data_IF_809960431433
#
_entry.id   IF_809960431433
#
_cell.length_a   1.000
_cell.length_b   1.000
_cell.length_c   1.000
_cell.angle_alpha   90.00
_cell.angle_beta   90.00
_cell.angle_gamma   90.00
#
_symmetry.space_group_name_H-M   'P 1'
#
loop_
_entity.id
_entity.type
_entity.pdbx_description
1 polymer ?
#
# COMPACT_ATOMS: atom_id res chain seq x y z
N UNK A 1 28.18 -1.24 -35.36
CA UNK A 1 27.12 -1.32 -34.16
C UNK A 1 25.29 0.09 -34.87
N UNK A 2 24.68 -0.40 -34.83
CA UNK A 2 23.37 0.15 -35.43
C UNK A 2 23.20 1.22 -34.84
N UNK A 3 23.78 2.51 -34.88
CA UNK A 3 22.77 3.49 -33.75
C UNK A 3 21.59 4.04 -33.48
N UNK A 4 20.82 3.26 -34.38
CA UNK A 4 19.00 3.36 -33.93
C UNK A 4 18.83 2.26 -33.07
N UNK A 5 19.32 0.95 -32.84
CA UNK A 5 19.34 0.19 -31.73
C UNK A 5 19.33 0.75 -30.68
N UNK A 6 20.92 1.71 -30.42
CA UNK A 6 20.94 2.08 -28.54
C UNK A 6 20.09 3.06 -28.52
N UNK A 7 19.50 4.06 -29.37
CA UNK A 7 18.75 5.27 -29.22
C UNK A 7 17.75 4.50 -28.64
N UNK A 8 17.10 3.45 -29.48
CA UNK A 8 15.78 2.49 -28.83
C UNK A 8 16.06 2.10 -27.54
N UNK A 9 16.74 1.46 -27.01
CA UNK A 9 17.04 0.74 -25.95
C UNK A 9 17.65 1.78 -24.83
N UNK A 10 18.02 3.06 -25.12
CA UNK A 10 17.85 4.07 -23.70
C UNK A 10 16.88 4.70 -23.90
N UNK A 11 15.98 4.83 -24.75
CA UNK A 11 14.67 5.70 -24.68
C UNK A 11 13.45 4.61 -23.93
N UNK A 12 13.42 3.27 -23.83
CA UNK A 12 12.63 2.33 -23.30
C UNK A 12 13.44 2.25 -22.00
N UNK A 13 14.76 2.60 -21.56
CA UNK A 13 15.56 2.11 -20.14
C UNK A 13 14.92 4.03 -19.22
N UNK A 14 14.55 5.15 -20.30
CA UNK A 14 14.39 5.98 -19.57
C UNK A 14 13.00 6.21 -18.82
N UNK A 15 12.43 5.95 -20.18
CA UNK A 15 10.53 5.60 -19.87
C UNK A 15 10.51 4.74 -18.81
N UNK A 16 10.91 3.26 -18.67
CA UNK A 16 10.93 2.54 -17.32
C UNK A 16 11.24 3.03 -16.07
N UNK A 17 12.33 4.30 -16.07
CA UNK A 17 12.80 4.33 -14.76
C UNK A 17 11.58 5.59 -14.56
N UNK A 18 11.51 6.54 -16.05
CA UNK A 18 10.48 7.77 -15.25
C UNK A 18 9.35 6.99 -14.77
N UNK A 19 8.63 6.10 -15.09
CA UNK A 19 7.12 5.56 -14.77
C UNK A 19 7.71 5.08 -13.58
N UNK A 20 8.37 4.45 -13.20
CA UNK A 20 8.59 3.96 -11.97
C UNK A 20 9.16 5.03 -10.54
N UNK A 21 9.73 6.43 -11.15
CA UNK A 21 9.36 7.43 -10.34
C UNK A 21 8.33 8.16 -9.78
N UNK A 22 7.50 7.77 -11.40
CA UNK A 22 5.83 8.92 -11.04
C UNK A 22 5.25 7.92 -10.45
N UNK A 23 5.39 6.66 -10.39
CA UNK A 23 4.72 5.65 -9.06
C UNK A 23 4.86 5.50 -7.62
N UNK A 24 6.59 6.00 -7.30
CA UNK A 24 6.86 6.49 -6.45
C UNK A 24 5.97 7.38 -5.64
N UNK A 25 6.49 8.46 -6.80
CA UNK A 25 5.52 9.93 -5.91
C UNK A 25 4.13 9.78 -6.14
N UNK A 26 3.55 9.30 -6.69
CA UNK A 26 2.47 9.06 -5.96
C UNK A 26 1.95 8.27 -4.81
N UNK A 27 2.75 7.13 -4.58
CA UNK A 27 2.43 6.36 -3.67
C UNK A 27 2.69 7.53 -2.60
N UNK A 28 4.20 8.04 -2.26
CA UNK A 28 4.14 9.01 -1.62
C UNK A 28 3.13 10.27 -0.49
N UNK A 29 2.84 10.69 -2.05
CA UNK A 29 1.50 11.57 -2.10
C UNK A 29 0.12 10.69 -1.40
N UNK A 30 -0.12 9.53 -1.75
CA UNK A 30 -1.14 8.98 -1.65
C UNK A 30 -1.13 8.62 0.14
N UNK A 31 0.21 7.82 0.65
CA UNK A 31 0.59 7.66 2.45
C UNK A 31 0.23 9.05 3.02
N UNK A 32 1.25 10.13 2.62
CA UNK A 32 0.91 11.18 3.60
C UNK A 32 -0.25 12.08 3.53
N UNK A 33 -1.18 11.60 2.74
CA UNK A 33 -2.70 12.16 2.99
C UNK A 33 -3.54 10.80 3.03
N UNK A 34 -3.13 9.93 3.79
CA UNK A 34 -3.83 8.45 4.17
C UNK A 34 -4.86 8.68 4.96
N UNK A 35 -4.51 9.24 5.77
CA UNK A 35 -5.52 9.99 7.19
C UNK A 35 -6.38 10.42 6.99
N UNK A 36 -5.78 11.55 6.03
CA UNK A 36 -6.90 12.16 5.32
C UNK A 36 -8.37 11.56 4.58
N UNK A 37 -7.71 10.88 3.41
CA UNK A 37 -8.42 9.84 2.88
C UNK A 37 -8.78 9.05 3.93
N UNK A 38 -8.60 8.30 4.57
CA UNK A 38 -9.66 7.56 5.51
C UNK A 38 -10.63 7.79 5.99
N UNK A 39 -10.37 9.33 6.44
CA UNK A 39 -11.55 10.42 7.45
C UNK A 39 -12.84 10.19 6.22
N UNK A 40 -12.25 11.18 5.06
CA UNK A 40 -13.42 11.40 3.55
C UNK A 40 -14.14 9.88 3.16
N UNK A 41 -13.05 8.83 3.28
CA UNK A 41 -13.84 7.77 2.58
C UNK A 41 -15.24 7.39 3.07
N UNK A 42 -16.17 6.67 2.17
CA UNK A 42 -17.63 6.26 2.89
C UNK A 42 -17.45 4.82 3.61
N UNK A 43 -18.41 4.41 4.14
CA UNK A 43 -18.67 3.53 4.98
C UNK A 43 -18.27 2.04 4.08
N UNK A 44 -18.55 1.77 2.81
CA UNK A 44 -18.46 1.03 2.12
C UNK A 44 -16.86 0.85 2.30
N UNK A 45 -16.06 1.84 1.14
CA UNK A 45 -14.72 1.71 1.46
C UNK A 45 -14.08 1.60 2.41
N UNK A 46 -15.03 1.90 3.65
CA UNK A 46 -13.86 1.35 4.87
C UNK A 46 -14.23 0.24 5.51
N UNK A 47 -15.26 -0.09 5.19
CA UNK A 47 -15.67 -1.69 5.09
C UNK A 47 -15.16 -2.55 4.05
N UNK A 48 -14.48 -2.69 2.79
CA UNK A 48 -14.00 -3.00 1.64
C UNK A 48 -12.33 -2.58 2.49
N UNK A 49 -11.67 -1.92 2.95
CA UNK A 49 -10.11 -1.42 3.19
C UNK A 49 -10.38 -3.11 4.18
N UNK A 50 -10.91 -2.86 5.64
CA UNK A 50 -11.37 -3.43 6.49
C UNK A 50 -11.09 -5.00 6.29
N UNK A 51 -12.28 -5.32 5.12
CA UNK A 51 -11.96 -6.52 4.98
C UNK A 51 -10.68 -7.09 4.01
N UNK A 52 -10.29 -6.49 3.22
CA UNK A 52 -9.12 -6.39 2.53
C UNK A 52 -7.88 -6.37 3.27
N UNK A 53 -7.69 -6.09 4.47
CA UNK A 53 -6.66 -6.13 5.55
C UNK A 53 -6.85 -7.41 6.21
N UNK A 54 -8.14 -8.05 6.61
CA UNK A 54 -8.51 -8.94 8.20
C UNK A 54 -9.31 -9.84 7.10
N UNK A 55 -9.50 -10.58 6.15
CA UNK A 55 -9.76 -11.80 5.76
C UNK A 55 -10.80 -12.28 6.58
N UNK A 56 -10.38 -12.98 7.84
CA UNK A 56 -11.04 -13.75 8.51
C UNK A 56 -11.72 -12.98 9.91
N UNK A 57 -11.69 -11.76 9.90
CA UNK A 57 -12.17 -11.04 10.87
C UNK A 57 -14.00 -11.68 11.03
N UNK A 58 -14.13 -12.28 12.46
CA UNK A 58 -15.40 -12.87 13.37
C UNK A 58 -15.01 -12.42 14.32
N UNK A 59 -16.42 -12.00 14.95
CA UNK A 59 -16.66 -11.82 16.85
C UNK A 59 -16.99 -12.83 17.37
N UNK A 60 -16.10 -13.61 18.03
CA UNK A 60 -16.38 -14.81 19.15
C UNK A 60 -16.89 -14.24 20.45
N UNK A 61 -18.10 -14.54 20.68
CA UNK A 61 -18.61 -14.10 22.17
C UNK A 61 -18.10 -12.39 22.32
N UNK A 62 -17.19 -12.37 23.25
CA UNK A 62 -16.29 -10.96 23.53
C UNK A 62 -15.14 -10.99 23.00
N UNK A 63 -14.86 -11.74 22.07
CA UNK A 63 -13.26 -11.89 21.34
C UNK A 63 -13.62 -12.10 19.96
N UNK A 64 -12.67 -10.34 19.46
CA UNK A 64 -12.32 -10.68 17.86
C UNK A 64 -11.37 -11.46 17.21
N UNK A 65 -11.84 -11.93 16.87
CA UNK A 65 -10.67 -13.16 15.87
C UNK A 65 -10.17 -12.91 14.61
N UNK A 66 -9.08 -12.33 13.85
CA UNK A 66 -8.67 -11.55 13.16
C UNK A 66 -6.83 -12.22 13.27
N UNK A 67 -6.73 -12.05 11.43
CA UNK A 67 -5.83 -12.74 11.34
C UNK A 67 -5.21 -11.68 9.90
N UNK A 68 -4.22 -10.70 10.02
CA UNK A 68 -4.03 -9.66 9.11
C UNK A 68 -3.60 -10.26 7.80
N UNK A 69 -3.92 -10.09 6.50
CA UNK A 69 -3.41 -10.26 5.16
C UNK A 69 -1.69 -10.48 4.58
N UNK A 70 -1.37 -11.53 4.41
CA UNK A 70 0.14 -11.02 3.63
C UNK A 70 0.64 -10.18 3.03
N UNK A 71 1.33 -9.31 2.94
CA UNK A 71 2.56 -9.18 4.16
C UNK A 71 1.82 -7.93 5.23
N UNK A 72 0.94 -7.68 5.57
CA UNK A 72 0.44 -6.64 6.33
C UNK A 72 0.33 -7.05 7.82
N UNK A 73 0.68 -8.60 7.82
CA UNK A 73 0.70 -9.32 9.21
C UNK A 73 2.32 -8.49 9.67
N UNK A 74 2.76 -8.59 8.84
CA UNK A 74 4.78 -7.85 8.98
C UNK A 74 4.52 -6.63 9.47
N UNK A 75 3.63 -5.46 9.71
CA UNK A 75 3.78 -4.39 10.06
C UNK A 75 3.07 -4.29 11.14
N UNK A 76 2.71 -5.07 12.02
CA UNK A 76 2.51 -5.24 13.19
C UNK A 76 3.64 -5.22 14.00
N UNK A 77 4.41 -6.08 13.88
CA UNK A 77 6.13 -6.59 15.10
C UNK A 77 6.99 -5.64 14.28
N UNK A 78 6.56 -4.01 13.31
CA UNK A 78 7.65 -2.96 13.24
C UNK A 78 7.44 -2.28 15.30
N UNK A 79 8.80 -2.32 15.33
CA UNK A 79 8.93 -1.19 16.28
C UNK A 79 8.55 -0.03 16.47
N UNK A 80 8.24 0.60 15.43
CA UNK A 80 6.94 1.72 15.47
C UNK A 80 6.14 1.55 15.40
N UNK A 81 5.27 0.76 15.17
CA UNK A 81 3.97 0.27 15.52
C UNK A 81 3.92 0.31 17.18
N UNK A 82 4.30 -0.56 17.11
CA UNK A 82 4.43 -0.67 19.17
C UNK A 82 4.13 0.51 19.87
N UNK A 83 4.07 1.56 19.66
CA UNK A 83 4.55 3.26 19.75
C UNK A 83 2.92 3.44 19.84
N UNK A 84 2.03 2.72 18.84
CA UNK A 84 0.89 3.16 17.93
C UNK A 84 -0.28 2.45 19.27
N UNK A 85 0.46 1.14 19.78
CA UNK A 85 -0.56 -0.07 20.88
C UNK A 85 -0.42 0.38 21.94
N UNK A 86 -0.11 1.69 22.37
CA UNK A 86 0.45 2.44 23.80
C UNK A 86 -0.93 3.79 24.01
#
# INVERSE_FOLDING_TARGET
MNRNAISIYSNIAINEFKTKGDLISTLLTLVSKASELFEKANIEQKRKLIRFLFPNLKVTGEKLEYSLKKPFDLLINLPLCLKWRG
#
